data_IF_060852524341
#
_entry.id   IF_060852524341
#
_cell.length_a   1.000
_cell.length_b   1.000
_cell.length_c   1.000
_cell.angle_alpha   90.00
_cell.angle_beta   90.00
_cell.angle_gamma   90.00
#
_symmetry.space_group_name_H-M   'P 1'
#
loop_
_entity.id
_entity.type
_entity.pdbx_description
1 polymer ?
#
# COMPACT_ATOMS: atom_id res chain seq x y z
N UNK A 1 -64.00 -35.29 -19.00
CA UNK A 1 -63.29 -34.44 -18.36
C UNK A 1 -62.42 -34.85 -17.54
N UNK A 2 -60.86 -34.61 -18.36
CA UNK A 2 -59.72 -34.95 -17.21
C UNK A 2 -59.64 -33.57 -16.79
N UNK A 3 -59.54 -32.86 -15.21
CA UNK A 3 -58.94 -31.58 -14.68
C UNK A 3 -57.57 -32.14 -14.65
N UNK A 4 -56.48 -31.39 -15.07
CA UNK A 4 -55.18 -31.15 -14.67
C UNK A 4 -55.32 -30.12 -13.61
N UNK A 5 -54.62 -30.76 -12.64
CA UNK A 5 -54.03 -29.59 -11.80
C UNK A 5 -52.15 -29.01 -11.48
N UNK A 6 -52.35 -27.82 -12.12
CA UNK A 6 -51.11 -27.88 -12.46
C UNK A 6 -50.66 -27.13 -10.56
N UNK A 7 -49.56 -27.52 -9.86
CA UNK A 7 -48.86 -27.07 -8.62
C UNK A 7 -47.95 -26.37 -9.60
N UNK A 8 -48.19 -24.91 -8.86
CA UNK A 8 -46.88 -23.50 -9.06
C UNK A 8 -46.31 -23.94 -8.32
N UNK A 9 -44.74 -24.45 -7.95
CA UNK A 9 -43.65 -24.59 -7.13
C UNK A 9 -42.95 -22.80 -7.46
N UNK A 10 -44.12 -21.76 -6.63
CA UNK A 10 -42.40 -20.85 -6.37
C UNK A 10 -41.26 -20.74 -5.52
N UNK A 11 -40.79 -21.26 -6.38
CA UNK A 11 -38.97 -20.62 -6.52
C UNK A 11 -38.78 -19.35 -6.56
N UNK A 12 -38.78 -20.01 -4.55
CA UNK A 12 -38.13 -18.49 -3.58
C UNK A 12 -36.67 -18.52 -4.08
N UNK A 13 -36.06 -17.24 -4.37
CA UNK A 13 -34.69 -17.24 -4.55
C UNK A 13 -34.15 -17.18 -3.15
N UNK A 14 -33.38 -18.13 -2.74
CA UNK A 14 -32.43 -18.09 -1.96
C UNK A 14 -31.41 -16.79 -1.86
N UNK A 15 -31.81 -15.47 -1.76
CA UNK A 15 -30.98 -14.57 -1.35
C UNK A 15 -30.04 -15.15 -0.09
N UNK A 16 -28.71 -15.31 -0.35
CA UNK A 16 -27.68 -15.47 0.65
C UNK A 16 -27.65 -14.06 1.32
N UNK A 17 -28.20 -14.42 2.51
CA UNK A 17 -27.98 -13.10 3.65
C UNK A 17 -26.64 -12.48 3.37
N UNK A 18 -26.02 -11.82 2.73
CA UNK A 18 -25.06 -11.06 2.53
C UNK A 18 -24.44 -11.04 4.11
N UNK A 19 -23.19 -11.82 3.93
CA UNK A 19 -22.68 -11.98 5.35
C UNK A 19 -22.31 -10.28 5.43
N UNK A 20 -22.66 -9.66 6.78
CA UNK A 20 -21.71 -8.02 6.84
C UNK A 20 -21.06 -7.96 6.81
N UNK A 21 -20.16 -7.53 5.70
CA UNK A 21 -19.02 -7.91 5.73
C UNK A 21 -18.85 -5.98 5.81
N UNK A 22 -17.78 -5.47 7.11
CA UNK A 22 -17.36 -4.38 8.04
C UNK A 22 -17.21 -3.71 6.47
N UNK A 23 -15.99 -3.73 5.35
CA UNK A 23 -15.55 -3.61 4.29
C UNK A 23 -15.93 -4.11 3.16
N UNK A 24 -17.14 -3.79 2.55
CA UNK A 24 -17.20 -4.53 1.28
C UNK A 24 -17.30 -4.04 0.22
N UNK A 25 -16.44 -3.34 -0.01
CA UNK A 25 -16.04 -2.58 -1.66
C UNK A 25 -14.66 -1.88 -0.69
N UNK A 26 -13.85 -1.84 -2.17
CA UNK A 26 -12.58 -0.44 -2.02
C UNK A 26 -13.40 0.70 -2.13
N UNK A 27 -14.35 1.02 -2.67
CA UNK A 27 -15.14 2.41 -3.12
C UNK A 27 -15.48 2.86 -2.31
N UNK A 28 -15.26 4.20 -2.27
CA UNK A 28 -14.95 5.46 -1.58
C UNK A 28 -14.19 5.05 -0.14
N UNK A 29 -13.04 4.42 -0.49
CA UNK A 29 -12.14 4.33 0.51
C UNK A 29 -10.47 4.96 0.29
N UNK A 30 -9.78 5.28 1.24
CA UNK A 30 -8.59 5.97 1.09
C UNK A 30 -7.64 4.67 1.29
N UNK A 31 -6.83 4.02 0.93
CA UNK A 31 -6.53 3.56 1.61
C UNK A 31 -4.43 3.31 1.32
N UNK A 32 -4.22 3.04 2.10
CA UNK A 32 -1.82 3.52 1.67
C UNK A 32 -1.82 1.76 2.00
N UNK A 33 -0.56 1.38 0.93
CA UNK A 33 0.38 0.53 1.20
C UNK A 33 1.20 0.06 2.20
N UNK A 34 1.10 -0.98 3.17
CA UNK A 34 2.33 -1.11 4.17
C UNK A 34 2.83 -2.29 4.34
N UNK A 35 4.03 -2.01 4.43
CA UNK A 35 5.22 -2.66 4.13
C UNK A 35 5.37 -3.58 5.58
N UNK A 36 5.55 -2.97 6.31
CA UNK A 36 6.14 -3.89 7.92
C UNK A 36 7.45 -4.26 7.61
N UNK A 37 8.55 -3.97 6.95
CA UNK A 37 9.91 -4.83 6.90
C UNK A 37 11.07 -4.23 7.70
N UNK A 38 10.79 -3.21 8.42
CA UNK A 38 12.00 -3.07 9.16
C UNK A 38 12.43 -3.89 10.16
N UNK A 39 13.60 -4.59 10.62
CA UNK A 39 14.30 -4.99 11.30
C UNK A 39 15.26 -4.38 12.67
N UNK A 40 15.77 -4.56 13.53
CA UNK A 40 16.16 -4.01 14.03
C UNK A 40 17.31 -5.67 14.80
N UNK A 41 18.56 -5.18 15.19
CA UNK A 41 18.98 -6.64 15.83
C UNK A 41 18.54 -6.59 17.22
N UNK A 42 17.94 -5.93 18.06
CA UNK A 42 17.34 -6.65 19.28
C UNK A 42 15.88 -6.40 19.00
N UNK A 43 15.26 -7.20 17.76
CA UNK A 43 14.04 -7.18 17.70
C UNK A 43 13.36 -8.98 18.01
N UNK A 44 14.61 -9.70 18.15
CA UNK A 44 14.42 -11.54 18.02
C UNK A 44 14.64 -12.09 16.96
N UNK A 45 14.28 -11.10 15.60
CA UNK A 45 13.82 -11.73 14.35
C UNK A 45 15.27 -12.36 14.12
N UNK A 46 16.81 -11.83 14.30
CA UNK A 46 18.15 -12.32 14.09
C UNK A 46 17.79 -11.87 12.33
N UNK A 47 17.63 -10.87 12.03
CA UNK A 47 17.42 -10.22 10.83
C UNK A 47 18.26 -8.93 10.55
N UNK A 48 18.72 -8.48 11.93
CA UNK A 48 20.01 -7.26 11.84
C UNK A 48 18.92 -6.31 11.87
N UNK A 49 19.57 -5.11 10.85
CA UNK A 49 19.16 -3.45 10.62
C UNK A 49 18.50 -3.85 9.14
N UNK A 50 17.68 -4.87 8.88
CA UNK A 50 17.07 -5.12 7.28
C UNK A 50 16.31 -3.76 7.44
N UNK A 51 16.49 -3.45 6.05
CA UNK A 51 16.05 -1.84 5.26
C UNK A 51 15.98 -0.70 5.51
N UNK A 52 16.69 -1.03 7.09
CA UNK A 52 18.12 0.65 7.61
C UNK A 52 19.35 0.19 6.89
N UNK A 53 19.65 -0.76 6.72
CA UNK A 53 21.52 -1.03 6.45
C UNK A 53 21.69 -0.44 5.16
N UNK A 54 22.81 0.00 4.23
CA UNK A 54 23.42 0.10 3.16
C UNK A 54 24.30 -0.90 3.41
N UNK A 55 24.13 -2.06 2.46
CA UNK A 55 25.66 -2.86 2.51
C UNK A 55 26.21 -4.09 4.06
N UNK A 56 25.02 -4.04 4.60
CA UNK A 56 24.57 -4.39 5.64
C UNK A 56 25.62 -3.53 7.00
N UNK A 57 25.49 -2.11 6.83
CA UNK A 57 25.64 -1.26 7.89
C UNK A 57 24.80 -0.21 7.86
N UNK A 58 24.19 0.04 9.42
CA UNK A 58 23.14 1.61 9.76
C UNK A 58 23.93 2.28 10.76
N UNK A 59 24.79 3.00 10.36
CA UNK A 59 25.84 4.21 10.63
C UNK A 59 25.48 5.29 9.76
N UNK A 60 25.96 6.43 10.44
CA UNK A 60 26.75 7.71 10.02
C UNK A 60 27.26 7.29 8.21
N UNK A 61 27.23 7.51 7.41
CA UNK A 61 26.77 7.18 6.16
C UNK A 61 26.72 6.29 5.10
N UNK A 62 25.95 5.39 5.91
CA UNK A 62 25.80 3.77 5.44
C UNK A 62 24.13 3.82 6.41
N UNK A 63 23.23 3.66 5.69
CA UNK A 63 21.98 3.59 5.56
C UNK A 63 21.15 3.33 4.33
N UNK A 64 19.74 2.85 3.60
CA UNK A 64 18.87 3.02 3.28
C UNK A 64 17.46 3.42 3.17
N UNK A 65 17.72 4.20 4.20
CA UNK A 65 16.06 5.28 4.83
C UNK A 65 16.59 6.89 4.39
N UNK A 66 15.90 7.36 3.58
CA UNK A 66 15.70 8.71 3.17
C UNK A 66 15.08 9.52 4.07
N UNK A 67 14.04 8.72 4.95
CA UNK A 67 13.19 9.57 6.12
C UNK A 67 13.59 8.94 7.54
N UNK A 68 13.46 9.82 8.61
CA UNK A 68 13.59 9.26 9.71
C UNK A 68 12.27 8.63 10.88
N UNK A 69 12.17 8.05 11.48
CA UNK A 69 10.85 7.93 12.08
C UNK A 69 10.55 8.90 13.41
N UNK A 70 9.26 9.49 13.56
CA UNK A 70 9.26 10.19 14.92
C UNK A 70 8.96 9.35 15.86
N UNK A 71 9.85 8.68 16.60
CA UNK A 71 9.97 7.67 17.23
C UNK A 71 9.09 7.72 18.95
N UNK A 72 8.84 9.11 19.86
CA UNK A 72 8.16 9.70 20.72
C UNK A 72 7.55 8.75 21.33
N UNK A 73 6.23 8.32 20.39
CA UNK A 73 4.86 7.89 20.59
C UNK A 73 5.26 5.95 20.74
N UNK A 74 6.27 5.48 20.58
CA UNK A 74 6.58 4.02 19.99
C UNK A 74 7.09 3.48 21.89
N UNK A 75 6.31 2.12 22.11
CA UNK A 75 6.47 1.58 23.43
C UNK A 75 8.24 1.48 23.22
N UNK A 76 8.41 0.74 22.48
CA UNK A 76 9.90 0.08 22.23
C UNK A 76 10.67 0.93 21.10
N UNK A 77 11.32 0.74 21.48
CA UNK A 77 12.71 1.81 20.44
C UNK A 77 14.03 1.02 20.41
N UNK A 78 14.65 1.21 19.84
CA UNK A 78 15.85 0.75 19.15
C UNK A 78 17.33 1.65 18.95
N UNK A 79 18.06 2.08 19.92
CA UNK A 79 19.27 2.67 19.87
C UNK A 79 20.31 2.57 18.23
N UNK A 80 20.71 3.61 17.82
CA UNK A 80 21.14 3.02 16.60
C UNK A 80 22.86 4.19 16.98
N UNK A 81 23.82 4.01 16.04
CA UNK A 81 25.17 4.61 16.08
C UNK A 81 24.73 6.12 15.87
N UNK A 82 23.38 6.70 15.22
CA UNK A 82 23.19 7.87 14.83
C UNK A 82 23.27 9.27 16.13
N UNK A 83 23.21 9.87 16.29
CA UNK A 83 23.49 10.95 17.20
C UNK A 83 22.37 12.27 16.44
N UNK A 84 21.44 12.87 17.36
CA UNK A 84 21.28 14.27 16.96
C UNK A 84 22.07 15.63 17.07
N UNK A 85 21.97 16.79 16.82
CA UNK A 85 23.14 18.00 16.59
C UNK A 85 23.11 18.06 18.42
N UNK A 86 22.32 17.85 19.21
CA UNK A 86 22.24 17.73 20.67
C UNK A 86 23.28 16.96 21.46
N UNK A 87 23.55 16.46 20.52
CA UNK A 87 24.34 14.60 20.99
C UNK A 87 23.61 13.45 21.65
N UNK A 88 22.47 13.54 21.15
CA UNK A 88 21.34 12.20 21.83
C UNK A 88 21.91 11.68 21.03
N UNK A 89 21.58 10.21 21.58
CA UNK A 89 21.44 9.15 20.31
C UNK A 89 20.10 9.04 19.55
N UNK A 90 20.06 8.94 18.54
CA UNK A 90 18.90 8.28 17.69
C UNK A 90 18.60 6.79 17.47
N UNK A 91 17.12 6.83 17.82
CA UNK A 91 16.29 5.81 18.01
C UNK A 91 15.63 5.39 16.86
N UNK A 92 15.34 3.82 16.29
CA UNK A 92 14.15 3.37 15.27
C UNK A 92 13.39 2.60 16.03
N UNK A 93 12.45 1.73 15.43
CA UNK A 93 11.52 0.90 15.72
C UNK A 93 11.63 -0.55 15.18
N UNK A 94 11.18 -1.42 15.29
CA UNK A 94 11.09 -2.74 14.50
C UNK A 94 9.51 -2.99 13.84
N UNK A 95 9.51 -3.35 12.97
CA UNK A 95 8.08 -3.43 12.51
C UNK A 95 7.92 -5.32 13.01
N UNK A 96 8.57 -5.84 13.73
CA UNK A 96 8.17 -7.23 14.10
C UNK A 96 7.33 -7.00 15.19
N UNK A 97 7.21 -6.02 16.38
CA UNK A 97 7.06 -5.30 17.51
C UNK A 97 5.91 -4.98 17.15
N UNK A 98 4.85 -6.09 17.94
CA UNK A 98 2.40 -5.91 17.95
C UNK A 98 2.67 -4.36 18.45
N UNK A 99 3.62 -3.93 19.12
CA UNK A 99 3.08 -2.53 19.80
C UNK A 99 3.74 -1.41 18.45
N UNK A 100 4.70 -1.64 17.67
CA UNK A 100 4.51 -0.91 17.14
C UNK A 100 3.60 -0.88 15.96
N UNK A 101 3.37 -2.31 15.32
CA UNK A 101 2.11 -2.37 14.43
C UNK A 101 0.68 -1.66 15.12
N UNK A 102 0.46 -1.90 16.25
CA UNK A 102 -0.77 -1.70 17.31
C UNK A 102 -0.67 0.03 17.03
N UNK A 103 0.10 0.54 17.01
CA UNK A 103 0.15 1.81 16.80
C UNK A 103 -0.16 2.87 15.54
N UNK A 104 0.77 1.98 14.70
CA UNK A 104 0.62 2.35 13.32
C UNK A 104 -1.03 2.01 12.43
N UNK A 105 -1.99 1.36 13.10
CA UNK A 105 -2.96 1.38 13.10
C UNK A 105 -3.97 2.03 13.95
N UNK A 106 -3.52 2.44 15.20
CA UNK A 106 -4.06 3.50 16.24
C UNK A 106 -4.47 4.72 15.38
N UNK A 107 -2.94 5.19 14.79
CA UNK A 107 -2.68 6.33 14.00
C UNK A 107 -3.80 6.67 12.62
N UNK A 108 -4.46 5.34 11.77
CA UNK A 108 -4.78 5.49 10.69
C UNK A 108 -6.81 6.01 11.37
N UNK A 109 -6.50 5.25 12.68
CA UNK A 109 -8.34 5.00 13.37
C UNK A 109 -8.03 7.16 13.43
N UNK A 110 -7.04 7.06 14.27
CA UNK A 110 -7.16 8.49 14.78
C UNK A 110 -6.87 9.55 14.00
N UNK A 111 -6.51 9.17 12.80
CA UNK A 111 -6.31 10.45 11.62
C UNK A 111 -7.51 9.79 10.52
N UNK A 112 -8.50 8.74 10.63
CA UNK A 112 -9.41 8.37 9.51
C UNK A 112 -9.00 8.02 8.43
N UNK A 113 -7.84 7.58 8.36
CA UNK A 113 -7.58 6.90 6.93
C UNK A 113 -7.80 5.23 7.20
N UNK A 114 -8.86 4.97 5.87
CA UNK A 114 -9.43 3.71 5.70
C UNK A 114 -8.79 2.14 6.31
N UNK A 115 -7.41 1.95 5.62
CA UNK A 115 -6.94 0.87 6.04
C UNK A 115 -5.85 0.58 5.11
N UNK A 116 -5.25 -0.52 5.04
CA UNK A 116 -3.72 -0.81 4.27
C UNK A 116 -4.03 -2.30 3.51
N UNK A 117 -3.24 -2.16 1.85
CA UNK A 117 -2.66 -3.14 1.78
C UNK A 117 -1.58 -3.52 2.54
N UNK A 118 -1.31 -4.58 2.60
CA UNK A 118 -0.52 -5.03 3.37
C UNK A 118 0.44 -6.27 2.52
N UNK A 119 1.79 -5.40 1.89
CA UNK A 119 2.73 -6.00 1.30
C UNK A 119 3.37 -7.75 1.95
N UNK A 120 3.47 -8.50 0.76
CA UNK A 120 4.32 -9.38 1.32
C UNK A 120 5.08 -9.44 -0.37
N UNK A 121 6.34 -9.85 0.01
CA UNK A 121 7.51 -9.79 -1.41
C UNK A 121 7.72 -11.27 -1.27
N UNK A 122 7.29 -11.51 -2.82
CA UNK A 122 6.95 -13.11 -2.86
C UNK A 122 8.93 -13.39 -2.68
N UNK A 123 9.67 -12.65 -2.96
CA UNK A 123 11.00 -12.74 -3.02
C UNK A 123 11.75 -13.15 -1.52
N UNK A 124 10.56 -12.16 -0.54
CA UNK A 124 11.32 -12.63 1.05
C UNK A 124 10.43 -13.82 1.90
N UNK A 125 9.36 -13.89 1.54
CA UNK A 125 8.51 -15.44 1.71
C UNK A 125 8.59 -16.60 1.15
N UNK A 126 9.30 -16.45 0.22
CA UNK A 126 10.22 -18.01 -0.22
C UNK A 126 11.16 -18.40 0.73
N UNK A 127 12.02 -17.72 1.67
CA UNK A 127 12.69 -17.88 2.31
C UNK A 127 11.86 -18.50 4.09
N UNK A 128 12.31 -18.64 4.50
CA UNK A 128 11.88 -19.40 6.06
C UNK A 128 11.89 -18.33 7.14
N UNK A 129 12.69 -17.37 6.90
CA UNK A 129 13.14 -16.30 8.26
C UNK A 129 12.53 -15.19 7.53
N UNK A 130 12.37 -14.55 6.13
CA UNK A 130 11.39 -13.86 5.45
C UNK A 130 9.85 -14.37 5.88
N UNK A 131 9.65 -15.66 5.78
CA UNK A 131 8.28 -16.11 5.81
C UNK A 131 7.83 -15.75 7.39
N UNK A 132 8.50 -15.74 8.38
CA UNK A 132 8.19 -16.11 9.21
C UNK A 132 8.39 -14.22 10.14
N UNK A 133 8.90 -13.63 9.76
CA UNK A 133 8.77 -12.12 9.72
C UNK A 133 7.49 -11.28 8.98
N UNK A 134 7.09 -11.84 8.15
CA UNK A 134 5.57 -11.55 7.42
C UNK A 134 4.31 -11.91 8.24
N UNK A 135 4.74 -13.04 8.09
CA UNK A 135 3.81 -13.93 9.25
C UNK A 135 3.66 -12.79 10.64
N UNK A 136 4.47 -12.53 11.32
CA UNK A 136 3.95 -12.09 12.57
C UNK A 136 3.45 -10.70 12.49
N UNK A 137 4.26 -9.96 11.47
CA UNK A 137 3.76 -8.64 11.11
C UNK A 137 1.94 -8.70 10.77
N UNK A 138 1.96 -9.53 9.51
CA UNK A 138 0.29 -9.90 9.60
C UNK A 138 -0.55 -10.33 10.45
N UNK A 139 0.15 -11.19 11.36
CA UNK A 139 -0.99 -11.26 12.83
C UNK A 139 -1.02 -10.23 13.62
N UNK A 140 0.34 -9.65 13.48
CA UNK A 140 -0.58 -8.25 14.23
C UNK A 140 -1.15 -6.92 13.65
N UNK A 141 -0.80 -7.10 12.65
CA UNK A 141 -2.07 -6.18 11.57
C UNK A 141 -3.16 -6.73 11.58
N UNK A 142 -3.52 -8.34 11.27
CA UNK A 142 -5.54 -8.44 11.43
C UNK A 142 -5.53 -8.28 12.41
N UNK A 143 -5.13 -8.53 13.98
CA UNK A 143 -5.79 -8.29 14.89
C UNK A 143 -5.46 -6.60 15.88
N UNK A 144 -4.92 -5.55 15.14
CA UNK A 144 -4.83 -4.25 15.23
C UNK A 144 -5.92 -3.52 14.02
N UNK A 145 -5.79 -4.36 13.36
CA UNK A 145 -7.11 -4.25 12.01
C UNK A 145 -8.40 -4.00 12.58
N UNK A 146 -8.99 -5.47 13.46
CA UNK A 146 -9.95 -5.61 14.29
C UNK A 146 -9.96 -4.54 15.31
N UNK A 147 -9.07 -4.39 16.07
CA UNK A 147 -9.42 -3.55 17.23
C UNK A 147 -9.54 -2.19 16.97
N UNK A 148 -9.05 -1.63 15.74
CA UNK A 148 -9.18 -0.22 15.67
C UNK A 148 -10.33 -0.43 14.16
N UNK A 149 -11.17 -1.26 13.57
CA UNK A 149 -12.37 -1.19 12.76
C UNK A 149 -11.55 -0.73 11.53
N UNK A 150 -9.87 -1.03 11.10
CA UNK A 150 -9.86 -0.41 9.70
C UNK A 150 -9.32 -1.55 9.04
N UNK A 151 -9.72 -1.36 7.66
CA UNK A 151 -9.53 -1.86 6.35
C UNK A 151 -8.24 -3.11 6.30
N UNK A 152 -8.34 -3.90 5.59
CA UNK A 152 -7.05 -4.75 5.75
C UNK A 152 -7.06 -5.44 4.39
N UNK A 153 -5.88 -5.88 3.35
CA UNK A 153 -6.16 -6.83 2.24
C UNK A 153 -4.41 -6.86 2.59
N UNK A 154 -5.03 -8.74 1.41
CA UNK A 154 -3.14 -9.11 1.51
C UNK A 154 -2.70 -8.28 -0.17
N UNK A 155 -1.74 -7.58 0.02
CA UNK A 155 -1.03 -7.61 -1.47
C UNK A 155 0.40 -8.63 -1.55
N UNK A 156 0.28 -9.05 -3.05
CA UNK A 156 1.37 -9.84 -3.38
C UNK A 156 2.20 -9.31 -4.07
N UNK A 157 3.49 -8.90 -3.61
CA UNK A 157 4.72 -7.62 -4.43
C UNK A 157 5.20 -9.16 -5.16
N UNK A 158 5.34 -8.76 -6.89
CA UNK A 158 6.09 -9.57 -7.56
C UNK A 158 7.42 -9.55 -7.58
N UNK A 159 8.25 -8.31 -7.17
CA UNK A 159 9.53 -7.75 -6.84
C UNK A 159 10.42 -9.12 -7.05
N UNK A 160 11.51 -9.14 -7.87
CA UNK A 160 12.30 -10.57 -7.28
C UNK A 160 11.81 -12.11 -7.51
N UNK A 161 10.49 -12.16 -7.67
CA UNK A 161 9.50 -13.18 -7.76
C UNK A 161 10.62 -14.22 -9.20
N UNK A 162 10.98 -15.20 -9.46
CA UNK A 162 11.04 -16.26 -10.06
C UNK A 162 10.47 -16.87 -10.95
N UNK A 163 10.58 -17.77 -12.20
CA UNK A 163 9.50 -18.46 -12.66
C UNK A 163 9.39 -19.43 -11.58
N UNK A 164 8.31 -20.16 -11.75
CA UNK A 164 7.27 -21.42 -10.88
C UNK A 164 7.22 -20.91 -9.15
N UNK A 165 7.40 -20.15 -8.98
CA UNK A 165 7.09 -19.61 -7.39
C UNK A 165 5.26 -18.80 -7.29
N UNK A 166 5.31 -19.27 -8.45
CA UNK A 166 3.56 -18.69 -8.57
C UNK A 166 2.94 -19.33 -7.81
N UNK A 167 3.20 -20.83 -7.53
CA UNK A 167 2.68 -21.81 -6.71
C UNK A 167 2.78 -21.66 -5.40
N UNK A 168 4.14 -21.29 -5.53
CA UNK A 168 4.61 -20.98 -3.61
C UNK A 168 3.46 -19.87 -3.27
N UNK A 169 2.95 -18.96 -4.08
CA UNK A 169 2.56 -17.47 -3.79
C UNK A 169 0.91 -17.88 -3.54
N UNK A 170 0.65 -19.02 -4.10
CA UNK A 170 -1.05 -19.37 -4.21
C UNK A 170 -0.90 -20.14 -2.75
N UNK A 171 -0.07 -21.03 -2.58
CA UNK A 171 -0.15 -21.68 -1.75
C UNK A 171 -0.14 -20.97 0.13
N UNK A 172 0.83 -19.89 0.17
CA UNK A 172 0.81 -18.73 0.78
C UNK A 172 -0.72 -18.77 0.91
N UNK A 173 -1.20 -18.31 -0.27
CA UNK A 173 -2.61 -17.62 -0.42
C UNK A 173 -3.64 -18.71 0.68
N UNK A 174 -3.21 -19.90 0.24
CA UNK A 174 -4.09 -21.07 0.81
C UNK A 174 -4.16 -21.39 2.49
N UNK A 175 -2.26 -21.38 2.56
CA UNK A 175 -2.30 -21.03 4.31
C UNK A 175 -3.01 -19.90 4.47
N UNK A 176 -2.87 -18.64 4.75
CA UNK A 176 -3.41 -17.53 4.98
C UNK A 176 -4.82 -17.33 5.31
N UNK A 177 -5.42 -18.01 4.08
CA UNK A 177 -7.31 -18.26 3.93
C UNK A 177 -7.63 -19.18 5.15
N UNK A 178 -6.45 -20.15 5.16
CA UNK A 178 -7.43 -20.63 6.13
C UNK A 178 -7.14 -20.40 7.59
N UNK A 179 -6.00 -19.62 7.94
CA UNK A 179 -5.24 -19.16 9.05
C UNK A 179 -6.40 -18.35 9.77
N UNK A 180 -6.58 -17.25 8.66
CA UNK A 180 -7.30 -15.97 8.90
C UNK A 180 -8.93 -16.13 8.82
N UNK A 181 -9.51 -17.16 7.98
CA UNK A 181 -10.84 -17.94 7.33
C UNK A 181 -11.05 -16.32 6.44
N UNK A 182 -9.79 -15.96 5.82
CA UNK A 182 -10.41 -14.84 4.52
C UNK A 182 -11.93 -14.83 3.48
N UNK A 183 -12.50 -15.65 3.37
CA UNK A 183 -13.62 -16.10 2.56
C UNK A 183 -14.89 -16.17 3.20
N UNK A 184 -14.99 -16.05 4.98
CA UNK A 184 -15.94 -15.60 5.47
C UNK A 184 -15.99 -14.51 6.88
N UNK A 185 -14.75 -14.48 6.18
CA UNK A 185 -13.78 -13.40 7.47
C UNK A 185 -14.24 -13.65 9.23
N UNK A 186 -14.82 -14.93 9.43
CA UNK A 186 -14.72 -14.69 10.88
C UNK A 186 -13.85 -14.31 11.70
N UNK A 187 -12.74 -14.54 11.59
CA UNK A 187 -11.22 -14.64 11.64
C UNK A 187 -10.67 -12.94 12.01
N UNK A 188 -11.50 -12.56 10.23
CA UNK A 188 -10.66 -11.44 9.70
C UNK A 188 -11.41 -10.36 9.29
N UNK A 189 -12.41 -9.88 10.51
CA UNK A 189 -14.01 -9.02 9.65
C UNK A 189 -13.61 -8.35 9.47
N UNK A 190 -12.55 -7.38 9.69
CA UNK A 190 -12.59 -6.16 8.91
C UNK A 190 -11.64 -6.62 7.27
N UNK A 191 -11.55 -7.49 6.97
CA UNK A 191 -10.66 -8.20 5.44
C UNK A 191 -11.06 -7.59 4.54
N UNK A 192 -10.80 -6.29 3.54
CA UNK A 192 -11.33 -5.90 2.55
C UNK A 192 -11.81 -6.92 1.39
N UNK A 193 -13.45 -6.51 1.46
CA UNK A 193 -14.03 -6.94 0.07
C UNK A 193 -13.85 -6.22 -1.24
N UNK A 194 -14.53 -6.92 -2.16
CA UNK A 194 -15.06 -6.31 -3.42
C UNK A 194 -15.53 -6.63 -4.26
N UNK A 195 -16.54 -6.64 -5.31
CA UNK A 195 -17.48 -7.11 -6.20
C UNK A 195 -18.09 -8.35 -5.15
N UNK A 196 -18.82 -8.44 -3.79
CA UNK A 196 -19.12 -9.42 -2.95
C UNK A 196 -18.05 -10.34 -2.69
N UNK A 197 -16.55 -10.34 -2.95
CA UNK A 197 -15.45 -11.09 -2.43
C UNK A 197 -14.60 -10.81 -1.61
N UNK A 198 -13.43 -11.49 -0.93
CA UNK A 198 -12.23 -10.82 -0.26
C UNK A 198 -11.34 -10.61 -1.36
N UNK A 199 -10.42 -9.72 -1.58
CA UNK A 199 -9.53 -9.19 -2.26
C UNK A 199 -8.86 -9.30 -2.08
N UNK A 200 -7.77 -9.42 -2.80
CA UNK A 200 -6.53 -9.91 -2.98
C UNK A 200 -5.33 -9.08 -3.84
N UNK A 201 -4.68 -8.31 -3.94
CA UNK A 201 -3.83 -7.80 -5.23
C UNK A 201 -2.34 -8.63 -5.28
N UNK A 202 -2.43 -8.17 -6.72
CA UNK A 202 -1.22 -8.85 -7.59
C UNK A 202 -0.53 -7.74 -8.07
N UNK A 203 0.65 -7.23 -7.11
CA UNK A 203 1.52 -6.11 -7.69
C UNK A 203 2.88 -6.43 -8.78
N UNK A 204 3.09 -5.52 -9.77
CA UNK A 204 3.82 -5.79 -10.37
C UNK A 204 3.75 -6.50 -11.96
N UNK A 205 2.58 -6.49 -12.46
CA UNK A 205 2.62 -6.91 -13.71
C UNK A 205 2.81 -5.86 -14.66
N UNK A 206 3.38 -6.53 -15.95
CA UNK A 206 3.90 -5.84 -16.85
C UNK A 206 4.59 -4.77 -17.16
N UNK A 207 5.86 -4.48 -15.61
CA UNK A 207 6.61 -3.56 -16.27
C UNK A 207 7.97 -4.33 -17.38
N UNK A 208 8.58 -3.04 -17.99
CA UNK A 208 9.69 -3.45 -18.96
C UNK A 208 11.21 -3.57 -17.84
N UNK A 209 11.00 -3.22 -16.87
CA UNK A 209 12.50 -3.40 -16.16
C UNK A 209 13.30 -5.19 -15.79
N UNK A 210 13.11 -5.80 -16.57
CA UNK A 210 13.29 -7.15 -16.56
C UNK A 210 13.12 -8.14 -16.15
N UNK A 211 12.11 -7.82 -15.37
CA UNK A 211 11.67 -8.91 -14.42
C UNK A 211 11.79 -10.48 -15.22
N UNK A 212 12.16 -11.42 -14.36
CA UNK A 212 12.28 -12.72 -14.49
C UNK A 212 11.68 -13.75 -14.57
N UNK A 213 10.15 -13.65 -14.18
CA UNK A 213 8.91 -13.80 -14.52
C UNK A 213 8.06 -12.62 -15.63
N UNK A 214 7.17 -13.72 -16.24
CA UNK A 214 6.13 -12.79 -17.31
C UNK A 214 4.69 -13.03 -16.68
N UNK A 215 3.82 -13.19 -17.92
CA UNK A 215 2.55 -12.56 -18.34
C UNK A 215 1.55 -14.30 -18.51
N UNK A 216 2.70 -15.60 -18.15
CA UNK A 216 2.17 -16.75 -18.28
C UNK A 216 2.29 -17.30 -16.17
N UNK A 217 3.17 -16.32 -15.90
CA UNK A 217 3.36 -16.43 -14.01
C UNK A 217 1.98 -16.22 -13.72
N UNK A 218 1.81 -14.99 -14.01
CA UNK A 218 1.04 -13.81 -13.74
C UNK A 218 -0.46 -14.12 -14.04
N UNK A 219 -0.86 -14.84 -15.19
CA UNK A 219 -2.15 -15.18 -15.91
C UNK A 219 -2.40 -16.66 -14.62
N UNK A 220 -1.15 -17.10 -14.19
CA UNK A 220 -1.82 -18.57 -13.30
C UNK A 220 -1.72 -18.42 -11.55
N UNK A 221 -1.32 -17.18 -11.59
CA UNK A 221 -1.43 -16.13 -9.88
C UNK A 221 -2.98 -15.60 -9.91
N UNK A 222 -3.22 -14.54 -11.30
CA UNK A 222 -4.87 -14.46 -11.30
C UNK A 222 -6.10 -15.61 -11.22
N UNK A 223 -5.68 -16.37 -11.90
CA UNK A 223 -6.61 -17.31 -12.14
C UNK A 223 -6.83 -18.05 -10.84
N UNK A 224 -5.68 -18.74 -10.39
CA UNK A 224 -5.32 -19.23 -8.66
C UNK A 224 -5.91 -18.63 -7.84
N UNK A 225 -6.18 -17.33 -7.97
CA UNK A 225 -6.57 -16.49 -7.08
C UNK A 225 -8.30 -16.36 -7.07
N UNK A 226 -8.70 -16.21 -8.61
CA UNK A 226 -10.10 -16.02 -8.40
C UNK A 226 -10.81 -17.48 -8.42
N UNK A 227 -10.09 -18.85 -8.74
CA UNK A 227 -10.63 -19.92 -8.73
C UNK A 227 -10.77 -20.19 -6.63
N UNK A 228 -10.17 -19.62 -6.47
CA UNK A 228 -10.48 -19.43 -4.65
C UNK A 228 -11.53 -18.94 -4.26
N UNK A 229 -12.05 -17.80 -5.19
CA UNK A 229 -13.00 -17.32 -4.63
C UNK A 229 -12.80 -15.59 -4.32
N UNK A 230 -11.67 -15.40 -4.61
CA UNK A 230 -11.54 -14.16 -4.10
C UNK A 230 -11.48 -13.41 -5.44
N UNK A 231 -11.62 -11.86 -5.03
CA UNK A 231 -11.35 -11.15 -6.35
C UNK A 231 -10.12 -10.49 -6.26
N UNK A 232 -9.37 -9.76 -7.29
CA UNK A 232 -8.37 -9.50 -7.78
C UNK A 232 -8.35 -7.95 -8.15
N UNK A 233 -7.40 -7.12 -7.59
CA UNK A 233 -6.74 -5.94 -7.87
C UNK A 233 -5.06 -6.21 -8.72
N UNK A 234 -5.07 -5.61 -9.83
CA UNK A 234 -3.50 -5.28 -10.54
C UNK A 234 -2.84 -4.24 -10.31
N UNK A 235 -2.00 -4.28 -9.79
CA UNK A 235 -0.98 -3.76 -10.04
C UNK A 235 -0.29 -3.71 -11.12
N UNK A 236 -0.03 -2.48 -11.78
CA UNK A 236 0.70 -2.64 -13.25
C UNK A 236 1.55 -1.19 -13.62
N UNK A 237 2.29 -1.39 -14.70
CA UNK A 237 2.73 0.32 -14.71
C UNK A 237 2.10 1.39 -15.35
N UNK A 238 2.79 3.01 -15.11
CA UNK A 238 1.98 4.16 -15.36
C UNK A 238 1.59 3.86 -16.62
N UNK A 239 2.32 3.65 -17.84
CA UNK A 239 1.18 3.65 -19.06
C UNK A 239 0.52 2.53 -19.73
N UNK A 240 0.07 1.78 -18.90
CA UNK A 240 -0.35 0.73 -19.36
C UNK A 240 -1.42 0.41 -20.01
N UNK A 241 -2.63 1.84 -20.42
CA UNK A 241 -3.35 2.03 -21.57
C UNK A 241 -2.63 1.59 -22.56
N UNK A 242 -1.51 2.61 -23.10
CA UNK A 242 -0.89 2.52 -24.62
C UNK A 242 0.17 1.35 -24.13
N UNK A 243 0.11 0.30 -23.03
CA UNK A 243 1.91 -0.22 -23.54
C UNK A 243 3.04 0.87 -23.89
N UNK A 244 2.80 1.65 -23.34
CA UNK A 244 4.06 2.44 -23.47
C UNK A 244 4.71 3.40 -22.65
N UNK A 245 6.19 3.57 -22.40
CA UNK A 245 7.53 4.00 -21.69
C UNK A 245 7.67 2.79 -20.17
N UNK A 246 7.14 2.62 -19.76
CA UNK A 246 7.40 2.09 -18.40
C UNK A 246 6.48 0.49 -18.56
N UNK A 247 6.15 0.21 -19.29
CA UNK A 247 5.12 -1.38 -20.21
C UNK A 247 5.72 -1.67 -20.68
N UNK A 248 5.43 -2.96 -20.97
CA UNK A 248 5.54 -3.98 -22.13
C UNK A 248 5.13 -3.84 -23.17
N UNK A 249 5.38 -3.88 -24.55
CA UNK A 249 4.43 -3.68 -25.72
C UNK A 249 3.68 -4.96 -25.92
N UNK A 250 3.11 -4.96 -25.25
CA UNK A 250 1.94 -6.54 -25.28
C UNK A 250 0.95 -6.64 -24.99
N UNK A 251 -0.23 -6.91 -25.30
CA UNK A 251 -1.47 -6.90 -25.19
C UNK A 251 -2.20 -7.45 -24.57
N UNK A 252 -1.33 -8.78 -24.29
CA UNK A 252 -1.43 -9.46 -22.89
C UNK A 252 -1.88 -9.42 -21.64
N UNK A 253 -0.99 -7.84 -21.59
CA UNK A 253 -1.79 -7.14 -20.40
C UNK A 253 -2.54 -6.57 -20.18
N UNK A 254 -3.81 -6.21 -21.40
CA UNK A 254 -5.10 -5.37 -21.32
C UNK A 254 -5.70 -6.85 -21.12
N UNK A 255 -5.70 -8.15 -21.45
CA UNK A 255 -6.36 -9.18 -21.51
C UNK A 255 -6.37 -9.80 -19.71
N UNK A 256 -5.14 -9.47 -19.36
CA UNK A 256 -4.95 -10.09 -17.80
C UNK A 256 -5.74 -9.17 -16.98
N UNK A 257 -5.75 -7.56 -17.24
CA UNK A 257 -6.34 -6.26 -16.59
C UNK A 257 -7.84 -6.82 -16.50
N UNK A 258 -8.90 -7.14 -17.85
CA UNK A 258 -9.90 -7.20 -18.05
C UNK A 258 -10.25 -8.87 -17.31
N UNK A 259 -9.56 -9.73 -16.48
CA UNK A 259 -9.76 -10.96 -16.16
C UNK A 259 -10.04 -10.35 -14.84
N UNK A 260 -9.26 -9.24 -14.12
CA UNK A 260 -9.49 -8.54 -12.77
C UNK A 260 -9.96 -7.78 -12.56
N UNK A 261 -10.48 -7.34 -11.22
CA UNK A 261 -12.08 -6.58 -10.79
C UNK A 261 -11.40 -5.47 -10.54
N UNK A 262 -10.00 -4.88 -10.32
CA UNK A 262 -9.63 -3.53 -10.18
C UNK A 262 -8.18 -3.70 -10.39
N UNK A 263 -7.79 -2.24 -11.36
CA UNK A 263 -6.21 -2.00 -11.84
C UNK A 263 -6.09 -1.10 -11.10
N UNK A 264 -4.81 -0.78 -10.52
CA UNK A 264 -3.54 0.00 -10.13
C UNK A 264 -2.63 0.02 -10.64
N UNK A 265 -2.33 1.73 -11.02
CA UNK A 265 -1.42 1.73 -11.81
C UNK A 265 0.21 2.20 -10.32
N UNK A 266 1.23 1.77 -10.90
CA UNK A 266 2.20 2.67 -10.07
C UNK A 266 3.01 3.82 -10.59
N UNK A 267 2.73 5.31 -9.58
CA UNK A 267 2.91 6.42 -9.95
C UNK A 267 4.52 6.70 -9.64
N UNK A 268 5.14 6.38 -8.26
CA UNK A 268 5.86 6.49 -7.50
C UNK A 268 6.69 7.19 -8.73
N UNK A 269 7.74 8.04 -8.66
CA UNK A 269 8.76 8.65 -9.67
C UNK A 269 8.62 9.02 -10.94
N UNK A 270 7.56 9.04 -11.10
CA UNK A 270 7.11 9.31 -12.58
C UNK A 270 6.86 10.38 -13.15
N UNK A 271 6.65 11.88 -11.94
CA UNK A 271 6.34 13.62 -11.98
C UNK A 271 7.04 13.81 -10.55
N UNK A 272 7.26 15.15 -10.64
CA UNK A 272 7.06 16.00 -10.02
C UNK A 272 5.95 17.01 -10.21
N UNK A 273 5.43 17.94 -8.83
CA UNK A 273 4.98 19.14 -8.88
C UNK A 273 4.58 20.00 -10.32
N UNK A 274 5.58 20.18 -10.63
CA UNK A 274 5.90 20.98 -12.47
C UNK A 274 5.50 20.07 -13.41
N UNK A 275 5.72 18.76 -13.65
CA UNK A 275 5.24 17.93 -14.71
C UNK A 275 3.62 17.25 -14.06
N UNK A 276 3.14 17.31 -13.24
CA UNK A 276 1.60 16.54 -12.71
C UNK A 276 0.44 16.96 -13.44
N UNK A 277 0.31 18.11 -13.90
CA UNK A 277 -0.31 19.18 -14.36
C UNK A 277 -0.82 18.42 -15.97
N UNK A 278 0.70 18.18 -16.80
CA UNK A 278 0.26 17.08 -17.57
C UNK A 278 0.27 15.61 -17.62
N UNK A 279 0.79 15.07 -16.53
CA UNK A 279 0.76 14.36 -16.37
C UNK A 279 -0.99 13.85 -15.94
N UNK A 280 -1.75 14.42 -15.17
CA UNK A 280 -2.86 14.03 -14.65
C UNK A 280 -4.09 14.18 -15.62
N UNK A 281 -3.96 14.68 -16.71
CA UNK A 281 -4.72 14.22 -18.45
C UNK A 281 -4.90 12.31 -18.16
N UNK A 282 -3.89 11.66 -17.60
CA UNK A 282 -3.99 10.08 -18.37
C UNK A 282 -4.95 9.26 -17.29
N UNK A 283 -5.22 10.24 -16.36
CA UNK A 283 -6.55 9.81 -15.27
C UNK A 283 -7.87 9.40 -15.89
N UNK A 284 -8.07 10.59 -16.61
CA UNK A 284 -9.70 10.19 -17.55
C UNK A 284 -9.39 9.52 -18.08
N UNK A 285 -8.54 9.16 -19.33
CA UNK A 285 -8.59 8.22 -20.27
C UNK A 285 -8.46 7.03 -19.82
N UNK A 286 -7.31 6.92 -18.60
CA UNK A 286 -7.32 5.20 -17.41
C UNK A 286 -8.97 4.87 -17.24
N UNK A 287 -9.55 5.97 -16.73
CA UNK A 287 -10.65 5.66 -15.85
C UNK A 287 -11.96 5.48 -17.39
N UNK A 288 -11.59 6.05 -18.49
CA UNK A 288 -12.82 5.61 -19.69
C UNK A 288 -12.60 4.66 -20.07
N UNK A 289 -11.42 4.05 -20.01
CA UNK A 289 -10.65 2.37 -20.72
C UNK A 289 -11.25 1.77 -19.30
N UNK A 290 -11.04 1.29 -18.50
CA UNK A 290 -11.60 1.52 -17.06
C UNK A 290 -12.80 0.81 -17.08
N UNK A 291 -14.09 1.70 -17.72
CA UNK A 291 -14.97 1.91 -17.78
C UNK A 291 -15.65 1.09 -18.97
N UNK A 292 -15.18 1.63 -19.96
CA UNK A 292 -15.74 0.39 -21.36
C UNK A 292 -14.98 -0.85 -21.28
N UNK A 293 -14.15 -1.44 -20.13
CA UNK A 293 -13.75 -2.82 -20.25
C UNK A 293 -14.04 -3.76 -18.97
N UNK A 294 -15.55 -3.03 -18.02
CA UNK A 294 -15.65 -3.17 -16.74
C UNK A 294 -14.64 -4.01 -15.99
N UNK A 295 -13.79 -2.67 -15.86
CA UNK A 295 -12.71 -2.74 -14.16
C UNK A 295 -12.70 -1.42 -13.96
N UNK A 296 -12.58 -2.00 -12.50
CA UNK A 296 -12.42 -0.20 -11.79
C UNK A 296 -11.18 -0.03 -11.48
N UNK A 297 -11.44 1.19 -11.24
CA UNK A 297 -9.49 2.03 -11.16
C UNK A 297 -9.15 2.27 -10.05
N UNK A 298 -8.15 2.11 -9.25
CA UNK A 298 -7.56 2.38 -8.04
C UNK A 298 -6.26 3.23 -8.60
N UNK A 299 -6.36 5.35 -9.02
CA UNK A 299 -5.15 5.36 -9.10
C UNK A 299 -4.53 5.82 -7.71
N UNK A 300 -3.07 6.17 -8.11
CA UNK A 300 -1.99 6.74 -6.96
C UNK A 300 -1.36 7.83 -6.37
N UNK A 301 -1.79 8.46 -4.99
CA UNK A 301 -1.26 9.63 -4.70
C UNK A 301 0.13 9.10 -3.61
N UNK A 302 1.29 10.01 -3.59
CA UNK A 302 2.11 9.59 -2.90
C UNK A 302 2.79 11.04 -2.60
N UNK A 303 3.39 11.03 -1.24
CA UNK A 303 3.54 12.85 -0.60
C UNK A 303 5.22 13.32 -1.05
N UNK A 304 5.32 12.97 -1.66
CA UNK A 304 7.11 12.95 -2.18
C UNK A 304 7.71 11.75 -2.39
N UNK A 305 9.67 11.96 -2.44
CA UNK A 305 10.30 10.74 -3.36
C UNK A 305 11.50 10.80 -2.82
N UNK A 306 12.30 10.10 -2.17
CA UNK A 306 13.60 10.29 -2.16
C UNK A 306 14.27 8.81 -1.89
N UNK A 307 15.22 8.78 -2.48
CA UNK A 307 16.14 7.47 -1.89
C UNK A 307 17.42 7.54 -2.33
N UNK A 308 18.22 8.92 -2.09
CA UNK A 308 19.26 9.21 -2.04
C UNK A 308 21.12 8.15 -1.42
N UNK A 309 20.05 7.88 -0.24
CA UNK A 309 20.77 7.37 0.80
C UNK A 309 20.93 5.51 0.12
N UNK A 310 19.97 5.47 -0.52
CA UNK A 310 20.02 4.03 -1.27
C UNK A 310 20.82 4.13 -2.85
N UNK A 311 20.67 5.34 -3.54
CA UNK A 311 21.15 5.05 -5.01
C UNK A 311 22.05 6.34 -5.11
N UNK A 312 22.55 7.32 -3.78
CA UNK A 312 23.39 8.51 -3.80
C UNK A 312 23.13 9.88 -4.32
N UNK A 313 23.35 10.41 -4.27
CA UNK A 313 22.88 11.91 -3.88
C UNK A 313 22.16 12.55 -5.28
N UNK A 314 22.69 12.12 -6.51
CA UNK A 314 22.13 12.50 -7.74
C UNK A 314 21.26 12.23 -8.14
N UNK A 315 20.05 10.91 -7.42
CA UNK A 315 19.26 10.19 -7.21
C UNK A 315 17.72 11.11 -7.60
N UNK A 316 17.00 10.66 -8.45
CA UNK A 316 15.64 11.62 -8.57
C UNK A 316 15.20 12.05 -7.33
N UNK A 317 14.54 12.80 -6.73
CA UNK A 317 13.40 13.41 -5.79
C UNK A 317 12.59 14.15 -6.06
N UNK A 318 11.48 14.04 -5.18
CA UNK A 318 10.40 14.74 -5.50
C UNK A 318 9.98 15.59 -4.10
N UNK A 319 9.96 17.13 -4.28
CA UNK A 319 10.04 17.41 -2.80
C UNK A 319 8.27 17.64 -2.56
N UNK A 320 7.95 17.33 -1.17
CA UNK A 320 6.79 16.97 -0.35
C UNK A 320 5.95 18.25 -0.60
N UNK A 321 6.49 19.41 -0.94
CA UNK A 321 5.91 20.71 -1.09
C UNK A 321 4.93 21.55 0.19
N UNK A 322 5.33 20.94 1.22
CA UNK A 322 4.36 21.38 2.46
C UNK A 322 2.64 21.41 2.57
N UNK A 323 2.74 19.74 1.32
CA UNK A 323 1.59 19.57 1.29
C UNK A 323 1.03 19.07 -0.01
N UNK A 324 1.08 20.74 -0.96
CA UNK A 324 0.71 21.05 -1.98
C UNK A 324 0.82 19.97 -2.99
N UNK A 325 2.04 19.11 -3.61
CA UNK A 325 2.74 18.32 -4.05
C UNK A 325 1.33 16.94 -3.77
N UNK A 326 1.15 16.49 -2.91
CA UNK A 326 0.06 15.35 -2.19
C UNK A 326 -1.38 15.71 -2.40
N UNK A 327 -1.65 17.13 -2.34
CA UNK A 327 -3.33 17.31 -2.27
C UNK A 327 -3.57 17.31 -4.19
N UNK A 328 -2.38 18.14 -4.43
CA UNK A 328 -2.77 18.34 -5.90
C UNK A 328 -2.80 16.73 -6.76
N UNK A 329 -2.59 15.63 -6.34
CA UNK A 329 -2.78 14.52 -6.72
C UNK A 329 -4.21 14.06 -6.36
N UNK A 330 -4.37 14.04 -4.95
CA UNK A 330 -6.18 13.83 -4.40
C UNK A 330 -6.83 14.57 -5.24
N UNK A 331 -6.33 15.80 -5.56
CA UNK A 331 -7.52 16.51 -5.88
C UNK A 331 -7.75 15.98 -7.40
N UNK A 332 -6.90 15.95 -8.43
CA UNK A 332 -7.22 15.41 -9.71
C UNK A 332 -7.66 13.89 -9.63
N UNK A 333 -7.00 12.97 -9.24
CA UNK A 333 -8.01 11.91 -8.69
C UNK A 333 -9.45 12.02 -8.46
N UNK A 334 -9.46 12.90 -7.32
CA UNK A 334 -11.24 13.26 -7.29
C UNK A 334 -12.12 13.60 -8.29
N UNK A 335 -11.59 14.83 -9.19
CA UNK A 335 -11.88 15.35 -10.19
C UNK A 335 -12.23 14.77 -11.41
N UNK A 336 -10.80 13.69 -11.58
CA UNK A 336 -11.48 12.43 -12.64
C UNK A 336 -12.62 11.58 -12.50
N UNK A 337 -12.97 11.66 -11.29
CA UNK A 337 -14.31 10.75 -10.63
C UNK A 337 -13.91 9.24 -10.50
N UNK A 338 -12.33 9.30 -10.07
CA UNK A 338 -12.17 7.92 -9.39
C UNK A 338 -12.82 7.11 -8.27
N UNK A 339 -13.51 6.26 -7.76
CA UNK A 339 -14.04 5.96 -6.55
C UNK A 339 -13.11 5.35 -5.49
N UNK A 340 -11.81 5.62 -5.52
CA UNK A 340 -10.98 4.67 -4.73
C UNK A 340 -9.42 5.63 -5.14
N UNK A 341 -8.78 5.66 -3.65
CA UNK A 341 -7.08 6.37 -3.76
C UNK A 341 -6.77 5.17 -2.82
N UNK A 342 -4.94 5.05 -3.58
CA UNK A 342 -4.21 4.38 -3.04
C UNK A 342 -3.21 5.32 -3.23
N UNK A 343 -2.63 5.31 -1.83
CA UNK A 343 -1.50 5.94 -1.03
C UNK A 343 -0.17 5.15 -1.24
N UNK A 344 0.96 5.90 -1.76
CA UNK A 344 2.00 5.42 -2.12
C UNK A 344 2.94 6.28 -0.60
N UNK A 345 3.14 5.99 0.56
CA UNK A 345 2.66 4.69 1.58
C UNK A 345 2.95 4.90 2.54
N UNK A 346 2.62 4.34 3.53
CA UNK A 346 2.10 3.77 5.08
C UNK A 346 3.51 4.59 5.35
N UNK A 347 4.81 3.77 5.16
CA UNK A 347 5.61 3.04 6.02
C UNK A 347 7.36 2.89 5.46
N UNK A 348 6.99 3.55 4.00
CA UNK A 348 8.52 2.94 3.46
C UNK A 348 8.79 4.14 3.49
N UNK A 349 10.00 4.41 4.08
CA UNK A 349 11.42 5.23 4.57
C UNK A 349 12.27 5.42 3.92
N UNK A 350 12.67 4.38 2.90
CA UNK A 350 13.34 4.04 2.14
C UNK A 350 13.37 4.88 0.70
N UNK A 351 12.03 4.95 0.51
CA UNK A 351 11.95 5.68 -0.58
C UNK A 351 11.28 7.04 -0.17
N UNK A 352 11.32 7.37 0.66
CA UNK A 352 10.73 8.83 0.97
C UNK A 352 9.38 8.85 1.00
N UNK A 353 8.45 7.89 0.61
CA UNK A 353 7.15 8.24 0.25
C UNK A 353 6.20 8.06 1.71
N UNK A 354 7.07 7.74 2.86
CA UNK A 354 5.78 7.40 3.96
C UNK A 354 4.74 8.62 4.47
N UNK A 355 3.73 8.60 4.97
CA UNK A 355 2.85 9.38 5.30
C UNK A 355 2.51 9.22 7.05
N UNK A 356 3.36 8.26 7.41
CA UNK A 356 3.16 7.86 9.16
C UNK A 356 4.14 9.42 9.73
N UNK A 357 4.39 9.22 11.04
CA UNK A 357 4.95 10.20 11.53
C UNK A 357 6.63 10.00 11.80
N UNK A 358 7.48 10.77 10.84
CA UNK A 358 8.31 11.48 10.50
C UNK A 358 8.89 12.66 11.03
N UNK A 359 10.83 12.73 11.56
CA UNK A 359 11.00 13.50 12.02
C UNK A 359 11.11 15.16 11.42
N UNK A 360 10.90 16.59 12.46
CA UNK A 360 10.91 17.17 11.46
C UNK A 360 12.33 17.60 10.94
N UNK A 361 12.27 18.73 10.28
CA UNK A 361 13.90 19.16 9.90
C UNK A 361 14.57 19.79 11.05
N UNK A 362 14.35 20.16 11.97
CA UNK A 362 15.10 21.03 13.17
C UNK A 362 15.24 19.36 13.75
N UNK A 363 14.72 17.91 13.80
CA UNK A 363 14.99 16.74 14.58
C UNK A 363 15.39 15.55 13.63
N UNK A 364 16.54 16.06 12.83
CA UNK A 364 16.84 14.92 11.89
C UNK A 364 18.42 14.53 12.48
N UNK A 365 18.73 13.06 12.86
CA UNK A 365 20.04 13.13 13.22
C UNK A 365 20.79 13.40 12.08
N UNK A 366 22.45 13.43 12.48
CA UNK A 366 23.44 13.95 11.92
C UNK A 366 24.50 12.50 11.06
N UNK A 367 24.16 12.82 9.85
CA UNK A 367 24.13 11.34 8.88
C UNK A 367 25.71 11.34 7.63
N UNK A 368 26.76 11.49 8.36
CA UNK A 368 28.35 11.78 7.66
C UNK A 368 28.30 11.65 6.44
N UNK A 369 27.93 12.67 4.89
CA UNK A 369 28.29 12.27 3.46
C UNK A 369 26.62 11.70 3.00
N UNK A 370 25.72 11.45 3.76
CA UNK A 370 24.35 11.25 3.54
C UNK A 370 23.07 12.70 4.52
N UNK A 371 21.97 12.48 4.18
CA UNK A 371 20.92 13.38 4.57
C UNK A 371 19.57 12.75 4.45
N UNK A 372 18.97 13.04 5.58
CA UNK A 372 17.67 12.71 5.85
C UNK A 372 16.39 13.77 5.32
N UNK A 373 15.43 13.35 4.81
CA UNK A 373 14.43 14.32 4.55
C UNK A 373 13.88 14.40 5.95
N UNK A 374 13.34 15.44 6.21
CA UNK A 374 12.27 16.26 7.34
C UNK A 374 10.89 16.53 6.48
N UNK A 375 10.26 16.70 7.47
CA UNK A 375 8.71 16.99 7.69
C UNK A 375 9.05 18.75 8.10
N UNK A 376 8.53 19.76 7.08
CA UNK A 376 8.54 21.04 7.72
C UNK A 376 8.16 21.09 9.33
N UNK A 377 8.86 21.83 9.76
CA UNK A 377 9.11 22.17 11.19
C UNK A 377 7.93 22.59 11.48
N UNK A 378 7.09 23.64 11.21
CA UNK A 378 5.94 24.34 11.45
C UNK A 378 4.48 23.55 11.19
N UNK A 379 4.79 22.24 10.29
CA UNK A 379 3.69 21.35 9.92
C UNK A 379 3.53 20.26 11.27
N UNK A 380 4.43 19.91 11.80
CA UNK A 380 4.95 18.61 12.82
C UNK A 380 4.85 17.42 11.88
N UNK A 381 5.39 16.48 12.69
CA UNK A 381 5.63 14.94 12.57
C UNK A 381 4.43 13.95 11.65
N UNK A 382 3.32 14.77 12.07
CA UNK A 382 1.95 13.62 11.90
C UNK A 382 0.95 14.84 10.70
N UNK A 383 1.80 15.84 9.85
CA UNK A 383 1.06 16.49 9.08
C UNK A 383 0.75 15.62 7.41
N UNK A 384 1.56 14.45 7.40
CA UNK A 384 0.91 13.60 6.16
C UNK A 384 0.10 12.76 6.59
N UNK A 385 0.00 12.34 7.52
CA UNK A 385 -1.13 11.24 8.68
C UNK A 385 -2.52 12.22 8.28
N UNK A 386 -2.23 13.22 8.64
CA UNK A 386 -3.44 14.35 9.37
C UNK A 386 -4.01 14.13 7.41
N UNK A 387 -3.33 14.55 6.29
CA UNK A 387 -3.26 15.43 4.99
C UNK A 387 -4.44 13.89 4.49
N UNK A 388 -3.63 13.00 4.59
CA UNK A 388 -4.17 11.40 4.34
C UNK A 388 -5.77 11.17 4.95
N UNK A 389 -5.86 12.00 5.93
CA UNK A 389 -6.94 11.38 6.45
C UNK A 389 -8.14 12.35 6.29
N UNK A 390 -8.17 13.30 5.76
CA UNK A 390 -8.58 14.82 4.79
C UNK A 390 -8.76 14.50 3.57
N UNK A 391 -8.21 13.41 2.69
CA UNK A 391 -8.49 12.88 1.90
C UNK A 391 -9.48 11.50 2.36
N UNK A 392 -9.09 10.42 3.12
CA UNK A 392 -10.23 9.82 3.25
C UNK A 392 -11.37 10.65 3.53
N UNK A 393 -11.70 11.62 4.14
CA UNK A 393 -12.48 12.09 4.84
C UNK A 393 -13.61 13.04 3.50
N UNK A 394 -12.72 13.59 2.51
CA UNK A 394 -13.50 14.47 1.47
C UNK A 394 -13.96 12.72 0.22
N UNK A 395 -13.21 11.71 0.16
CA UNK A 395 -14.10 10.66 -0.50
C UNK A 395 -15.29 9.90 0.14
N UNK A 396 -15.64 10.07 1.60
CA UNK A 396 -16.74 9.98 2.64
C UNK A 396 -17.60 10.66 2.55
N UNK A 397 -17.20 11.95 1.26
CA UNK A 397 -18.78 12.63 1.05
C UNK A 397 -18.64 13.93 1.79
N UNK A 398 -17.19 14.57 3.12
CA UNK A 398 -17.72 16.01 3.20
C UNK A 398 -17.06 17.12 2.19
N UNK A 399 -18.21 17.88 2.45
CA UNK A 399 -18.40 18.90 1.33
C UNK A 399 -17.50 19.93 1.32
N UNK A 400 -16.40 20.18 2.50
CA UNK A 400 -15.52 21.43 2.50
C UNK A 400 -14.35 20.81 1.86
N UNK A 401 -14.07 20.13 1.20
CA UNK A 401 -12.96 19.57 0.53
C UNK A 401 -12.99 20.21 -0.94
N UNK A 402 -11.87 21.09 -1.56
CA UNK A 402 -11.74 20.82 -2.97
C UNK A 402 -10.01 21.06 -3.71
N UNK A 403 -10.15 21.46 -4.47
CA UNK A 403 -8.77 21.45 -4.94
C UNK A 403 -7.45 22.16 -4.40
N UNK A 404 -8.10 23.24 -3.51
CA UNK A 404 -7.20 23.95 -2.72
C UNK A 404 -6.76 22.88 -1.35
N UNK A 405 -5.80 23.31 -0.96
CA UNK A 405 -4.97 22.27 0.45
C UNK A 405 -5.62 23.21 1.83
N UNK A 406 -6.05 21.80 2.39
CA UNK A 406 -6.74 21.92 3.57
C UNK A 406 -6.05 22.73 4.52
N UNK A 407 -6.66 23.36 5.55
CA UNK A 407 -5.78 24.45 6.60
C UNK A 407 -6.13 23.40 8.02
N UNK A 408 -4.85 23.25 8.59
CA UNK A 408 -4.90 22.78 9.82
C UNK A 408 -5.45 23.79 10.78
N UNK A 409 -6.77 23.84 11.71
CA UNK A 409 -6.68 24.64 12.24
C UNK A 409 -6.07 24.98 13.71
N UNK A 410 -5.08 25.81 14.44
CA UNK A 410 -4.22 26.08 15.13
C UNK A 410 -5.15 25.24 16.63
#
# INVERSE_FOLDING_TARGET
MIRLAISLLLLIPLWSRAQNCRYPTYKGLVMAGYQGWFNTPGDSTGRHWHHYEHRGVFAPGSSEIDLWPDTREYAKTYPTPFHFTDGSPAAVFSSYDASTVRLHFKWMKDYGIDGVFMQRFVAEIRNPSGKRHFNTVLDNAISAATQYDRAICIMYDLSGMQPGEEQMTLADLDELTTKYDLLHGTRSPTYLHHHGKPLVVVWGVGFNDHRRYGFREAETLIDGIKSRGFSVMLGVPTYWRTLGRDCLQDSTLHRLIRKCDIVAPWFVGRYNENSYPVFSSLLKDDLAWCNENGVDYAPLAFPGFSWKNMNGPQSTAVPRNRGHFFWEQVAAVRAAGAGMLYIAMFDEMNEGTSIFKCNTVDRLPQNDGGSFVGIDTDLGSDYYLWLAGQAAAWWHGKKEYSAELPRRGR
#
